data_IF_916028550086
#
_entry.id   IF_916028550086
#
_cell.length_a   1.000
_cell.length_b   1.000
_cell.length_c   1.000
_cell.angle_alpha   90.00
_cell.angle_beta   90.00
_cell.angle_gamma   90.00
#
_symmetry.space_group_name_H-M   'P 1'
#
loop_
_entity.id
_entity.type
_entity.pdbx_description
1 polymer ?
#
# COMPACT_ATOMS: atom_id res chain seq x y z
N UNK A 1 -19.19 -16.80 2.77
CA UNK A 1 -18.41 -16.82 1.70
C UNK A 1 -18.99 -15.02 1.42
N UNK A 2 -17.60 -14.64 0.98
CA UNK A 2 -17.48 -13.07 0.54
C UNK A 2 -17.34 -13.00 -1.03
N UNK A 3 -17.71 -11.85 -1.88
CA UNK A 3 -17.01 -11.67 -3.33
C UNK A 3 -16.55 -10.30 -3.49
N UNK A 4 -15.83 -10.84 -4.71
CA UNK A 4 -14.93 -9.81 -5.31
C UNK A 4 -14.71 -9.74 -6.22
N UNK A 5 -13.55 -8.95 -7.56
CA UNK A 5 -12.82 -9.20 -8.49
C UNK A 5 -11.69 -10.43 -8.22
N UNK A 6 -11.84 -11.30 -9.07
CA UNK A 6 -10.73 -12.42 -8.81
C UNK A 6 -9.30 -11.61 -10.08
N UNK A 7 -8.09 -11.70 -9.11
CA UNK A 7 -7.46 -10.55 -10.24
C UNK A 7 -6.12 -11.11 -10.55
N UNK A 8 -5.92 -12.27 -9.73
CA UNK A 8 -4.65 -13.45 -10.04
C UNK A 8 -5.46 -14.65 -9.74
N UNK A 9 -5.16 -15.74 -10.53
CA UNK A 9 -5.37 -16.87 -10.59
C UNK A 9 -4.40 -17.87 -9.55
N UNK A 10 -5.83 -19.32 -8.82
CA UNK A 10 -5.18 -19.59 -8.02
C UNK A 10 -6.13 -19.96 -6.68
N UNK A 11 -5.55 -20.70 -5.97
CA UNK A 11 -6.17 -20.86 -4.63
C UNK A 11 -5.15 -21.02 -3.06
N UNK A 12 -5.18 -19.65 -2.55
CA UNK A 12 -4.83 -19.41 -1.82
C UNK A 12 -5.75 -19.99 0.14
N UNK A 13 -5.29 -20.45 0.68
CA UNK A 13 -5.22 -21.00 2.05
C UNK A 13 -4.53 -21.13 3.24
N UNK A 14 -4.77 -20.22 3.72
CA UNK A 14 -3.79 -19.25 5.30
C UNK A 14 -5.17 -18.93 6.50
N UNK A 15 -3.92 -18.06 6.69
CA UNK A 15 -4.40 -17.17 8.02
C UNK A 15 -4.29 -15.77 7.36
N UNK A 16 -5.12 -15.06 8.18
CA UNK A 16 -5.82 -13.80 7.57
C UNK A 16 -4.50 -13.18 8.65
N UNK A 17 -3.73 -12.07 7.92
CA UNK A 17 -3.54 -10.97 8.38
C UNK A 17 -3.13 -9.81 7.93
N UNK A 18 -4.55 -8.61 8.60
CA UNK A 18 -5.11 -7.66 8.33
C UNK A 18 -3.88 -6.37 8.47
N UNK A 19 -3.90 -5.80 7.21
CA UNK A 19 -2.83 -4.70 7.68
C UNK A 19 -3.58 -3.72 7.28
N UNK A 20 -3.22 -2.54 8.18
CA UNK A 20 -4.13 -1.44 8.26
C UNK A 20 -2.96 0.08 7.70
N UNK A 21 -3.94 0.01 6.25
CA UNK A 21 -3.24 1.57 5.77
C UNK A 21 -3.56 2.88 7.11
N UNK A 22 -2.89 2.89 8.17
CA UNK A 22 -2.90 4.12 9.54
C UNK A 22 -2.92 4.74 8.31
N UNK A 23 -4.30 5.76 8.14
CA UNK A 23 -4.49 7.31 7.99
C UNK A 23 -3.78 7.86 9.47
N UNK A 24 -2.37 8.15 9.01
CA UNK A 24 -1.93 8.99 9.96
C UNK A 24 -2.94 10.65 10.16
N UNK A 25 -3.30 10.38 11.53
CA UNK A 25 -3.82 11.81 12.06
C UNK A 25 -2.78 12.95 12.25
N UNK A 26 -3.23 14.01 11.15
CA UNK A 26 -2.22 15.06 11.11
C UNK A 26 -3.07 16.21 12.26
N UNK A 27 -1.61 16.39 12.69
CA UNK A 27 -2.56 17.77 13.94
C UNK A 27 -2.04 18.67 13.23
N UNK A 28 -3.33 19.91 12.99
CA UNK A 28 -3.58 21.10 11.75
C UNK A 28 -3.81 22.21 12.98
N UNK A 29 -3.05 22.08 14.40
CA UNK A 29 -2.87 23.58 15.25
C UNK A 29 -1.48 23.97 14.60
N UNK A 30 -1.29 25.44 15.27
CA UNK A 30 -0.69 26.48 14.59
C UNK A 30 0.48 26.96 16.00
N UNK A 31 1.25 27.42 15.54
CA UNK A 31 2.28 27.94 16.66
C UNK A 31 3.58 27.03 16.74
N UNK A 32 3.91 26.35 16.17
CA UNK A 32 4.98 25.50 15.99
C UNK A 32 6.22 26.84 15.35
N UNK A 33 7.15 25.91 16.08
CA UNK A 33 8.49 26.92 15.85
C UNK A 33 9.11 26.24 14.20
N UNK A 34 9.25 27.13 13.06
CA UNK A 34 9.32 27.26 11.96
C UNK A 34 10.36 26.71 11.41
N UNK A 35 11.45 26.61 12.40
CA UNK A 35 13.16 26.25 12.07
C UNK A 35 12.95 25.18 12.49
N UNK A 36 12.69 24.81 13.54
CA UNK A 36 12.54 22.99 14.13
C UNK A 36 12.02 22.28 12.97
N UNK A 37 10.93 22.92 12.75
CA UNK A 37 9.68 21.91 11.59
C UNK A 37 10.51 21.59 10.40
N UNK A 38 10.89 22.61 9.72
CA UNK A 38 11.96 22.38 8.86
C UNK A 38 12.66 21.56 8.41
N UNK A 39 13.54 21.73 9.57
CA UNK A 39 14.34 20.69 10.13
C UNK A 39 13.99 19.41 10.45
N UNK A 40 12.86 19.08 11.09
CA UNK A 40 12.05 17.72 11.12
C UNK A 40 11.78 17.51 10.07
N UNK A 41 11.78 18.16 8.65
CA UNK A 41 11.14 17.89 7.35
C UNK A 41 11.99 16.95 6.52
N UNK A 42 13.57 17.98 6.55
CA UNK A 42 14.56 17.38 5.60
C UNK A 42 15.06 16.03 6.14
N UNK A 43 15.16 15.93 7.89
CA UNK A 43 15.37 14.54 8.10
C UNK A 43 14.70 13.77 7.61
N UNK A 44 13.24 13.51 7.77
CA UNK A 44 11.75 12.63 7.43
C UNK A 44 12.12 12.80 5.50
N UNK A 45 12.59 13.62 4.94
CA UNK A 45 12.71 13.41 3.63
C UNK A 45 13.80 12.72 3.28
N UNK A 46 15.15 12.84 3.96
CA UNK A 46 16.29 12.10 3.37
C UNK A 46 15.59 10.68 4.10
N UNK A 47 15.32 10.43 5.30
CA UNK A 47 15.15 9.08 5.38
C UNK A 47 13.77 8.11 4.51
N UNK A 48 13.03 8.59 3.85
CA UNK A 48 12.17 8.29 3.01
C UNK A 48 12.76 8.26 2.14
N UNK A 49 13.52 9.12 1.09
CA UNK A 49 14.45 8.72 0.17
C UNK A 49 15.02 7.19 0.33
N UNK A 50 16.15 7.67 1.51
CA UNK A 50 16.96 5.91 1.42
C UNK A 50 16.53 4.90 1.73
N UNK A 51 15.04 5.12 2.32
CA UNK A 51 13.73 3.88 2.57
C UNK A 51 13.44 3.41 1.57
N UNK A 52 13.11 4.43 0.54
CA UNK A 52 12.64 4.12 -0.95
C UNK A 52 13.56 3.97 -2.11
N UNK A 53 14.71 4.36 -1.67
CA UNK A 53 15.59 3.17 -2.30
C UNK A 53 15.90 1.64 -2.23
N UNK A 54 15.88 1.91 -1.06
CA UNK A 54 16.41 -0.27 -0.92
C UNK A 54 15.14 -0.83 -1.16
N UNK A 55 13.74 -0.12 -0.95
CA UNK A 55 12.79 -0.49 -0.89
C UNK A 55 12.54 -1.09 -3.20
N UNK A 56 12.85 0.06 -3.68
CA UNK A 56 13.42 -0.04 -4.98
C UNK A 56 14.03 -1.15 -5.57
N UNK A 57 15.14 -1.01 -4.92
CA UNK A 57 16.52 -1.88 -5.12
C UNK A 57 16.49 -3.36 -4.75
N UNK A 58 15.10 -3.60 -3.88
CA UNK A 58 14.55 -4.86 -3.73
C UNK A 58 13.47 -5.50 -4.38
N UNK A 59 12.77 -4.99 -5.23
CA UNK A 59 11.51 -4.84 -6.03
C UNK A 59 12.48 -5.21 -7.73
N UNK A 60 13.49 -4.30 -7.71
CA UNK A 60 14.18 -4.47 -9.25
C UNK A 60 15.20 -6.06 -9.03
N UNK A 61 15.76 -6.18 -8.20
CA UNK A 61 15.55 -7.27 -8.24
C UNK A 61 14.81 -8.45 -8.20
N UNK A 62 13.53 -8.29 -7.73
CA UNK A 62 12.36 -9.34 -7.66
C UNK A 62 11.53 -9.84 -8.97
N UNK A 63 11.58 -8.32 -9.92
CA UNK A 63 10.41 -8.50 -10.98
C UNK A 63 11.72 -7.61 -11.92
N UNK A 64 12.69 -6.76 -12.01
CA UNK A 64 13.49 -6.50 -13.30
C UNK A 64 13.23 -4.62 -13.08
N UNK A 65 14.09 -3.91 -13.56
CA UNK A 65 14.08 -2.60 -13.28
C UNK A 65 12.83 -1.69 -13.94
N UNK A 66 12.27 -2.47 -15.33
CA UNK A 66 11.15 -2.19 -15.90
C UNK A 66 9.68 -2.65 -15.52
N UNK A 67 9.42 -2.95 -14.13
CA UNK A 67 8.04 -3.16 -13.60
C UNK A 67 7.82 -2.20 -12.85
N UNK A 68 6.53 -1.90 -13.29
CA UNK A 68 5.62 -0.40 -12.94
C UNK A 68 5.30 -0.10 -11.33
N UNK A 69 5.63 -0.78 -10.39
CA UNK A 69 6.00 -0.66 -9.19
C UNK A 69 7.13 -0.01 -8.77
N UNK A 70 7.94 -0.79 -9.50
CA UNK A 70 9.85 0.25 -9.58
C UNK A 70 9.53 1.25 -10.10
N UNK A 71 8.99 1.99 -11.61
CA UNK A 71 8.43 3.16 -11.45
C UNK A 71 7.63 3.89 -11.29
N UNK A 72 6.97 3.29 -9.85
CA UNK A 72 6.11 4.31 -9.16
C UNK A 72 7.15 4.84 -7.82
N UNK A 73 8.01 3.65 -7.05
CA UNK A 73 8.89 4.42 -6.57
C UNK A 73 9.47 5.19 -6.80
N UNK A 74 10.67 5.25 -8.42
CA UNK A 74 11.42 5.87 -8.70
C UNK A 74 10.70 7.32 -8.90
N UNK A 75 9.07 7.23 -9.28
CA UNK A 75 8.30 8.62 -9.25
C UNK A 75 7.97 9.64 -8.03
N UNK A 76 8.29 8.64 -6.76
CA UNK A 76 8.20 9.61 -5.50
C UNK A 76 9.65 9.32 -4.94
N UNK A 77 10.46 8.62 -5.34
CA UNK A 77 12.20 9.59 -4.79
C UNK A 77 11.98 10.58 -5.68
N UNK A 78 11.66 11.11 -7.19
CA UNK A 78 12.06 12.01 -7.98
C UNK A 78 11.25 13.33 -7.27
N UNK A 79 9.48 13.04 -6.76
CA UNK A 79 8.94 13.87 -6.20
C UNK A 79 9.40 14.35 -5.08
N UNK A 80 10.14 13.58 -3.95
CA UNK A 80 10.79 13.95 -2.72
C UNK A 80 11.73 15.14 -2.63
N UNK A 81 12.65 14.87 -3.96
CA UNK A 81 13.13 15.53 -4.68
C UNK A 81 13.30 16.89 -4.98
N UNK A 82 11.96 16.85 -5.81
CA UNK A 82 11.51 17.96 -6.09
C UNK A 82 11.38 19.24 -5.38
N UNK A 83 12.48 20.76 -5.89
CA UNK A 83 12.66 21.56 -5.20
C UNK A 83 11.59 22.43 -5.23
N UNK A 84 10.91 22.38 -6.30
CA UNK A 84 9.42 23.17 -6.19
C UNK A 84 8.52 22.56 -4.90
N UNK A 85 8.12 21.22 -4.38
CA UNK A 85 8.12 20.42 -3.43
C UNK A 85 8.03 20.98 -2.25
N UNK A 86 9.68 20.66 -2.21
CA UNK A 86 10.31 21.41 -0.92
C UNK A 86 9.65 22.83 -0.74
N UNK A 87 9.75 23.60 -1.58
CA UNK A 87 9.69 24.98 -1.36
C UNK A 87 8.40 25.28 -0.87
N UNK A 88 7.17 24.75 -1.67
CA UNK A 88 5.66 24.80 -0.76
C UNK A 88 6.12 24.45 0.65
N UNK A 89 6.41 23.13 0.79
CA UNK A 89 6.24 22.63 2.22
C UNK A 89 6.90 23.47 3.63
N UNK A 90 8.33 24.27 3.04
CA UNK A 90 8.66 25.35 3.46
C UNK A 90 8.13 26.43 3.92
N UNK A 91 7.47 27.00 2.70
CA UNK A 91 6.57 28.65 2.64
C UNK A 91 5.69 28.00 3.79
N UNK A 92 4.53 26.88 3.35
CA UNK A 92 3.38 26.18 4.30
C UNK A 92 4.17 26.15 6.05
N UNK A 93 4.93 26.12 6.45
CA UNK A 93 5.40 26.19 7.88
C UNK A 93 5.89 27.62 7.82
N UNK A 94 6.36 28.37 7.40
CA UNK A 94 7.22 29.84 7.30
C UNK A 94 5.68 30.53 7.87
N UNK A 95 4.86 30.76 6.85
CA UNK A 95 3.83 31.66 6.34
C UNK A 95 2.82 31.19 7.65
N UNK A 96 2.45 29.67 8.13
CA UNK A 96 1.15 28.86 8.34
C UNK A 96 1.82 29.07 9.92
N UNK A 97 2.67 28.56 10.19
CA UNK A 97 3.58 28.15 11.70
C UNK A 97 2.85 26.43 12.33
N UNK A 98 2.67 25.71 11.38
CA UNK A 98 1.71 24.63 11.03
C UNK A 98 2.83 23.77 10.64
N UNK A 99 3.25 22.41 11.40
CA UNK A 99 3.73 21.21 11.89
C UNK A 99 4.06 20.85 10.63
N UNK A 100 5.49 19.94 10.12
CA UNK A 100 5.79 19.76 8.89
C UNK A 100 5.05 18.81 8.54
N UNK A 101 4.05 17.72 9.22
CA UNK A 101 3.17 16.76 8.65
C UNK A 101 1.69 17.58 8.21
N UNK A 102 1.23 18.85 8.17
CA UNK A 102 0.30 19.05 8.02
C UNK A 102 0.57 20.12 6.91
N UNK A 103 1.86 20.78 6.82
CA UNK A 103 2.43 21.37 5.42
C UNK A 103 2.75 20.45 4.35
N UNK A 104 3.05 19.62 4.45
CA UNK A 104 3.55 18.17 3.68
C UNK A 104 2.25 17.53 3.25
N UNK A 105 1.20 17.35 4.22
CA UNK A 105 -0.26 17.37 4.27
C UNK A 105 -0.93 17.79 3.19
N UNK A 106 -0.94 18.92 3.26
CA UNK A 106 -1.60 20.26 1.98
C UNK A 106 -1.21 20.24 0.99
N UNK A 107 0.44 19.80 0.62
CA UNK A 107 0.80 20.38 -0.61
C UNK A 107 0.80 18.83 -1.19
N UNK A 108 0.48 17.59 -0.47
CA UNK A 108 0.05 16.41 -1.39
C UNK A 108 -1.23 16.40 -1.28
N UNK A 109 -2.19 17.30 -0.93
CA UNK A 109 -3.58 17.19 -0.78
C UNK A 109 -3.61 18.29 -2.36
N UNK A 110 -3.06 19.44 -2.52
CA UNK A 110 -3.48 20.00 -3.63
C UNK A 110 -2.71 19.33 -4.86
N UNK A 111 -1.58 18.62 -4.83
CA UNK A 111 -1.44 17.74 -5.98
C UNK A 111 -2.19 16.23 -6.33
N UNK A 112 -2.89 15.73 -5.24
CA UNK A 112 -4.15 14.94 -5.43
C UNK A 112 -5.06 15.40 -5.92
N UNK A 113 -5.89 16.47 -5.92
CA UNK A 113 -6.73 17.62 -6.31
C UNK A 113 -6.74 17.71 -7.62
N UNK A 114 -5.67 18.45 -7.61
CA UNK A 114 -4.88 18.58 -9.31
C UNK A 114 -5.09 17.03 -10.24
N UNK A 115 -4.74 16.12 -10.21
CA UNK A 115 -4.46 14.63 -10.75
C UNK A 115 -5.80 13.94 -11.04
N UNK A 116 -6.33 14.24 -9.59
CA UNK A 116 -7.41 13.51 -9.65
C UNK A 116 -8.96 14.93 -10.81
N UNK A 117 -8.60 15.43 -11.01
CA UNK A 117 -9.51 16.61 -11.53
C UNK A 117 -9.75 16.46 -13.47
N UNK A 118 -7.93 15.89 -13.65
CA UNK A 118 -7.48 15.24 -14.82
C UNK A 118 -8.69 14.52 -15.52
N UNK A 119 -9.09 14.08 -16.30
CA UNK A 119 -9.99 13.55 -17.49
C UNK A 119 -9.06 12.39 -18.37
N UNK A 120 -7.71 11.95 -17.32
CA UNK A 120 -6.66 10.87 -17.87
C UNK A 120 -6.79 10.23 -16.78
N UNK A 121 -6.59 8.25 -17.08
CA UNK A 121 -6.49 7.74 -15.97
C UNK A 121 -5.44 7.11 -15.55
N UNK A 122 -4.37 7.62 -16.62
CA UNK A 122 -2.83 7.62 -16.01
C UNK A 122 -2.70 8.62 -15.21
N UNK A 123 -3.10 9.42 -14.87
CA UNK A 123 -3.24 10.66 -13.93
C UNK A 123 -3.73 10.29 -12.72
N UNK A 124 -4.73 9.69 -12.57
CA UNK A 124 -5.49 9.56 -12.11
C UNK A 124 -5.38 8.26 -11.00
N UNK A 125 -4.27 7.30 -11.63
CA UNK A 125 -3.71 6.64 -10.70
C UNK A 125 -2.52 6.69 -10.15
N UNK A 126 -1.83 8.03 -10.28
CA UNK A 126 -0.82 8.83 -9.81
C UNK A 126 -1.32 9.09 -8.49
N UNK A 127 -3.08 9.23 -8.43
CA UNK A 127 -3.14 10.06 -7.17
C UNK A 127 -3.06 8.28 -5.66
N UNK A 128 -2.97 7.60 -6.32
CA UNK A 128 -3.17 6.62 -5.35
C UNK A 128 -0.97 6.61 -4.87
N UNK A 129 -0.60 6.72 -5.92
CA UNK A 129 1.13 6.69 -5.76
C UNK A 129 1.63 8.19 -4.57
N UNK A 130 0.36 9.19 -5.19
CA UNK A 130 1.14 10.30 -4.19
C UNK A 130 0.19 10.14 -2.45
N UNK A 131 -0.70 9.55 -2.65
CA UNK A 131 -1.36 8.77 -1.11
C UNK A 131 -0.61 7.86 -0.67
N UNK A 132 0.48 6.64 -1.37
CA UNK A 132 1.24 6.39 -0.76
C UNK A 132 2.68 6.97 -0.22
N UNK A 133 3.07 8.01 -0.96
CA UNK A 133 4.22 8.95 -0.85
C UNK A 133 3.60 9.83 0.46
N UNK A 134 2.56 10.23 0.41
CA UNK A 134 2.02 11.08 1.45
C UNK A 134 1.63 10.19 2.95
N UNK A 135 1.43 9.28 3.03
CA UNK A 135 1.38 8.54 4.16
C UNK A 135 2.61 8.39 4.72
N UNK A 136 3.21 7.17 3.79
CA UNK A 136 4.62 7.30 4.57
C UNK A 136 5.59 8.21 4.95
N UNK A 137 5.46 9.38 4.47
CA UNK A 137 6.46 10.26 4.53
C UNK A 137 5.91 11.06 6.28
N UNK A 138 4.50 10.93 6.58
CA UNK A 138 3.85 11.33 7.62
C UNK A 138 4.01 10.45 8.76
N UNK A 139 3.79 9.23 8.34
CA UNK A 139 4.43 8.30 9.31
C UNK A 139 6.05 8.27 10.08
N UNK A 140 7.32 8.63 9.27
CA UNK A 140 8.34 8.93 9.38
C UNK A 140 8.69 10.29 10.13
N UNK A 141 7.91 11.08 9.81
CA UNK A 141 7.41 12.28 10.62
C UNK A 141 6.79 12.06 12.38
N UNK A 142 6.24 10.83 12.07
CA UNK A 142 5.36 11.31 13.26
C UNK A 142 6.31 9.85 14.19
N UNK A 143 7.23 9.16 13.61
CA UNK A 143 8.13 8.18 14.64
C UNK A 143 7.39 6.89 14.26
N UNK A 144 6.50 6.89 13.75
CA UNK A 144 5.74 5.80 13.31
C UNK A 144 5.86 4.68 12.61
N UNK A 145 6.19 3.68 12.62
CA UNK A 145 6.59 2.16 12.04
C UNK A 145 5.47 1.94 11.25
N UNK A 146 5.69 1.65 9.45
CA UNK A 146 5.12 1.04 8.94
C UNK A 146 4.72 -0.82 9.28
N UNK A 147 3.86 -1.17 8.89
CA UNK A 147 3.70 -2.74 8.59
C UNK A 147 4.99 -3.29 8.54
N UNK A 148 5.26 -4.15 9.42
CA UNK A 148 6.69 -4.99 8.75
C UNK A 148 5.91 -6.05 8.04
N UNK A 149 6.24 -6.38 6.46
CA UNK A 149 5.70 -7.62 5.49
C UNK A 149 7.18 -8.26 4.65
N UNK A 150 8.25 -8.07 6.07
CA UNK A 150 9.13 -8.39 5.20
C UNK A 150 9.31 -9.99 6.24
N UNK A 151 8.90 -10.06 7.33
CA UNK A 151 8.89 -10.94 8.08
C UNK A 151 7.33 -12.04 8.42
N UNK A 152 6.96 -13.02 7.23
CA UNK A 152 5.59 -13.43 7.62
C UNK A 152 5.67 -14.38 7.97
N UNK A 153 4.31 -14.63 8.52
CA UNK A 153 4.37 -16.27 8.90
C UNK A 153 3.94 -17.40 7.61
N UNK A 154 4.40 -18.49 7.86
CA UNK A 154 3.70 -19.49 6.65
C UNK A 154 1.97 -19.33 5.77
N UNK A 155 1.76 -19.50 4.88
CA UNK A 155 0.50 -19.50 4.44
C UNK A 155 -0.55 -18.15 4.89
N UNK A 156 0.09 -17.11 5.58
CA UNK A 156 -0.23 -15.38 5.44
C UNK A 156 -1.33 -15.19 4.02
N UNK A 157 -2.55 -15.03 4.35
CA UNK A 157 -3.61 -14.35 4.02
C UNK A 157 -3.40 -12.99 4.08
N UNK A 158 -2.83 -11.83 2.93
CA UNK A 158 -2.89 -10.25 3.52
C UNK A 158 -4.03 -9.64 3.02
N UNK A 159 -4.92 -9.26 4.45
CA UNK A 159 -6.34 -8.50 4.31
C UNK A 159 -6.11 -7.00 4.28
N UNK A 160 -6.27 -6.24 3.25
CA UNK A 160 -6.04 -4.82 3.96
C UNK A 160 -7.37 -4.12 3.09
N UNK A 161 -7.56 -2.80 3.28
CA UNK A 161 -8.36 -1.80 2.44
C UNK A 161 -7.83 -1.58 0.72
N UNK A 162 -6.58 -1.36 1.22
CA UNK A 162 -5.77 -1.31 -0.28
C UNK A 162 -4.09 -1.77 -0.29
N UNK A 163 -4.11 -2.60 -1.39
CA UNK A 163 -2.75 -3.18 -1.33
C UNK A 163 -2.00 -1.87 -2.34
N UNK A 164 -0.99 -0.82 -1.66
CA UNK A 164 0.18 -0.15 -1.95
C UNK A 164 1.54 -0.24 -2.77
N UNK A 165 2.12 0.21 -3.91
CA UNK A 165 3.17 0.02 -4.34
C UNK A 165 4.61 -0.68 -3.41
N UNK A 166 4.73 0.66 -1.65
CA UNK A 166 5.47 0.33 -1.11
C UNK A 166 5.22 -1.11 -0.06
N UNK A 167 3.97 -1.50 0.23
CA UNK A 167 3.47 -2.68 0.82
C UNK A 167 4.07 -3.98 -0.17
N UNK A 168 4.00 -3.61 -1.44
CA UNK A 168 4.13 -4.79 -2.58
C UNK A 168 5.59 -4.90 -2.55
N UNK A 169 6.43 -4.22 -2.75
CA UNK A 169 8.07 -3.67 -2.53
C UNK A 169 8.70 -4.65 -1.53
N UNK A 170 8.19 -4.50 -0.12
CA UNK A 170 8.46 -5.01 1.17
C UNK A 170 7.89 -6.70 1.32
N UNK A 171 7.17 -6.52 0.72
CA UNK A 171 6.04 -8.33 1.10
C UNK A 171 7.41 -9.38 0.82
N UNK A 172 6.98 -10.13 2.11
CA UNK A 172 7.95 -11.69 2.10
C UNK A 172 6.93 -12.50 1.22
N UNK A 173 6.96 -12.55 -0.38
CA UNK A 173 6.04 -13.18 -1.01
C UNK A 173 6.35 -14.78 -0.95
N UNK A 174 7.36 -15.50 -0.36
CA UNK A 174 7.51 -16.88 -0.01
C UNK A 174 6.33 -17.20 0.75
N UNK A 175 5.93 -16.86 1.65
CA UNK A 175 5.39 -16.60 3.20
C UNK A 175 3.81 -16.31 2.84
N UNK A 176 3.37 -15.35 1.29
CA UNK A 176 2.11 -15.34 0.77
C UNK A 176 1.57 -16.19 0.22
N UNK A 177 0.20 -16.43 1.33
CA UNK A 177 -1.01 -17.42 0.31
C UNK A 177 -1.67 -17.09 -0.58
N UNK A 178 -2.35 -15.68 -0.65
CA UNK A 178 -2.93 -14.97 -1.17
C UNK A 178 -3.26 -13.35 -0.36
N UNK A 179 -3.98 -12.65 -1.19
CA UNK A 179 -4.35 -11.22 -0.97
C UNK A 179 -5.74 -10.79 -1.27
N UNK A 180 -6.06 -10.05 -0.50
CA UNK A 180 -7.71 -9.89 -0.54
C UNK A 180 -7.83 -8.25 0.37
N UNK A 181 -8.33 -7.16 -1.06
CA UNK A 181 -8.90 -6.12 -0.73
C UNK A 181 -9.55 -5.52 -0.91
N UNK A 182 -10.77 -4.46 -0.35
CA UNK A 182 -11.54 -3.68 -0.31
C UNK A 182 -12.08 -2.84 -1.63
N UNK A 183 -10.73 -2.29 -1.56
CA UNK A 183 -10.90 -1.49 -2.80
C UNK A 183 -9.50 -2.14 -4.10
N UNK A 184 -9.65 -1.68 -4.85
CA UNK A 184 -8.73 -2.25 -6.10
C UNK A 184 -9.77 -2.72 -7.75
N UNK A 185 -9.13 -3.09 -8.42
CA UNK A 185 -9.46 -3.39 -9.94
C UNK A 185 -8.40 -4.36 -10.71
N UNK A 186 -8.89 -4.84 -11.86
CA UNK A 186 -8.09 -5.72 -12.98
C UNK A 186 -6.36 -4.62 -13.34
N UNK A 187 -6.93 -3.29 -13.03
CA UNK A 187 -5.70 -2.50 -13.36
C UNK A 187 -4.80 -2.06 -12.16
N UNK A 188 -5.46 -1.85 -10.75
CA UNK A 188 -4.86 -1.87 -9.92
C UNK A 188 -3.53 -2.08 -9.96
N UNK A 189 -2.23 -2.00 -8.88
CA UNK A 189 -0.83 -2.11 -8.64
C UNK A 189 -0.81 -3.77 -8.46
N UNK A 190 -1.85 -3.63 -7.01
CA UNK A 190 -1.73 -5.04 -6.20
C UNK A 190 -2.62 -6.24 -7.31
N UNK A 191 -2.99 -5.97 -8.50
CA UNK A 191 -3.63 -7.16 -9.70
C UNK A 191 -2.79 -7.13 -10.43
N UNK A 192 -1.65 -6.70 -10.78
CA UNK A 192 -0.45 -6.66 -11.89
C UNK A 192 0.26 -7.11 -10.90
N UNK A 193 1.10 -6.85 -10.01
CA UNK A 193 1.91 -7.58 -9.06
C UNK A 193 1.08 -9.28 -8.63
N UNK A 194 0.34 -9.57 -8.50
CA UNK A 194 -0.48 -10.24 -7.78
C UNK A 194 0.28 -11.48 -9.29
N UNK A 195 -0.43 -10.93 -10.48
CA UNK A 195 -0.56 -12.35 -11.42
C UNK A 195 1.07 -12.19 -11.55
N UNK A 196 1.92 -11.00 -12.15
CA UNK A 196 3.15 -11.43 -12.27
C UNK A 196 3.98 -12.49 -10.74
N UNK A 197 3.61 -12.29 -9.80
CA UNK A 197 4.41 -13.24 -8.66
C UNK A 197 3.31 -14.72 -8.21
N UNK A 198 2.48 -14.86 -9.24
CA UNK A 198 1.22 -15.96 -9.52
C UNK A 198 0.45 -16.08 -8.19
N UNK A 199 0.49 -15.28 -7.16
CA UNK A 199 0.12 -15.30 -5.65
C UNK A 199 -1.65 -14.75 -6.09
N UNK A 200 -2.53 -15.99 -5.37
CA UNK A 200 -3.84 -15.53 -5.89
C UNK A 200 -4.65 -14.24 -5.49
N UNK A 201 -5.21 -13.72 -6.11
CA UNK A 201 -5.76 -12.32 -5.36
C UNK A 201 -6.89 -12.17 -5.64
N UNK A 202 -8.16 -11.43 -4.59
CA UNK A 202 -9.46 -11.28 -5.02
C UNK A 202 -9.43 -9.26 -4.33
N UNK A 203 -9.97 -8.42 -5.60
CA UNK A 203 -9.91 -7.65 -5.06
C UNK A 203 -11.31 -6.72 -4.85
N UNK A 204 -11.61 -5.62 -4.26
CA UNK A 204 -13.03 -5.06 -4.61
C UNK A 204 -13.87 -5.67 -3.92
N UNK A 205 -13.56 -6.61 -2.17
CA UNK A 205 -14.29 -7.24 -1.62
C UNK A 205 -14.58 -6.30 -0.44
N UNK A 206 -16.06 -5.58 -0.94
CA UNK A 206 -16.20 -4.77 0.32
C UNK A 206 -16.67 -5.19 1.78
N UNK A 207 -16.32 -4.60 2.76
CA UNK A 207 -16.55 -4.75 4.13
C UNK A 207 -15.61 -6.17 4.52
N UNK A 208 -14.60 -6.07 4.02
CA UNK A 208 -13.80 -7.36 4.48
C UNK A 208 -13.00 -7.36 5.43
N UNK A 209 -12.77 -6.55 5.65
CA UNK A 209 -11.96 -5.64 7.03
C UNK A 209 -12.92 -6.27 7.90
N UNK A 210 -14.38 -5.64 8.01
CA UNK A 210 -15.33 -5.67 9.20
C UNK A 210 -15.82 -7.20 9.52
N UNK A 211 -15.30 -8.23 8.40
CA UNK A 211 -15.69 -9.30 8.80
C UNK A 211 -14.44 -10.62 9.26
N UNK A 212 -13.13 -9.82 9.02
CA UNK A 212 -12.28 -10.32 9.30
C UNK A 212 -11.44 -10.36 10.24
N UNK A 213 -10.70 -11.47 11.26
CA UNK A 213 -9.57 -10.79 12.58
C UNK A 213 -8.30 -11.91 12.13
N UNK A 214 -7.37 -11.10 12.46
CA UNK A 214 -5.98 -11.75 12.49
C UNK A 214 -6.41 -13.08 13.10
N UNK A 215 -5.59 -14.04 12.92
CA UNK A 215 -5.33 -15.71 12.57
C UNK A 215 -6.81 -16.31 12.24
N UNK A 216 -7.64 -15.86 11.44
CA UNK A 216 -9.06 -16.48 10.99
C UNK A 216 -8.28 -17.05 9.48
N UNK A 217 -9.35 -18.38 9.72
CA UNK A 217 -8.84 -19.16 8.96
C UNK A 217 -9.75 -18.53 7.47
N UNK A 218 -8.77 -18.70 6.28
CA UNK A 218 -9.41 -17.89 4.91
C UNK A 218 -8.61 -18.96 3.40
N UNK A 219 -9.78 -19.04 2.72
CA UNK A 219 -9.54 -19.88 1.41
C UNK A 219 -10.07 -18.32 0.74
N UNK A 220 -9.10 -18.10 -0.39
CA UNK A 220 -9.78 -17.49 -1.93
C UNK A 220 -9.35 -18.21 -2.80
N UNK A 221 -10.19 -17.65 -3.56
CA UNK A 221 -10.56 -18.65 -5.29
C UNK A 221 -10.27 -17.29 -6.29
N UNK A 222 -8.88 -16.79 -6.49
CA UNK A 222 -8.54 -15.93 -7.26
C UNK A 222 -8.78 -15.64 -8.85
N UNK A 223 -9.87 -17.25 -9.32
CA UNK A 223 -9.87 -17.90 -10.85
C UNK A 223 -11.90 -16.92 -10.44
N UNK A 224 -12.01 -17.19 -9.74
CA UNK A 224 -13.75 -16.93 -8.98
C UNK A 224 -14.25 -15.83 -8.44
N UNK A 225 -12.75 -15.42 -7.92
CA UNK A 225 -13.39 -13.69 -7.07
C UNK A 225 -14.02 -14.06 -5.38
N UNK A 226 -14.01 -15.45 -5.12
CA UNK A 226 -14.45 -16.34 -3.90
C UNK A 226 -13.35 -15.95 -2.58
N UNK A 227 -14.22 -15.64 -1.68
CA UNK A 227 -13.40 -15.43 -0.14
C UNK A 227 -14.24 -16.37 0.77
N UNK A 228 -13.77 -17.19 1.37
CA UNK A 228 -14.41 -17.93 2.48
C UNK A 228 -13.71 -18.00 3.65
N UNK A 229 -13.98 -17.43 4.82
CA UNK A 229 -13.56 -17.04 5.80
C UNK A 229 -14.80 -17.77 7.07
N UNK A 230 -13.10 -18.67 7.72
CA UNK A 230 -13.98 -19.54 8.83
C UNK A 230 -14.44 -20.97 8.07
N UNK A 231 -14.00 -21.30 7.11
CA UNK A 231 -14.69 -22.31 6.18
C UNK A 231 -15.04 -23.44 6.96
N UNK A 232 -16.54 -24.35 6.44
CA UNK A 232 -16.54 -25.84 7.54
C UNK A 232 -15.33 -26.53 6.56
N UNK A 233 -14.85 -27.66 7.34
CA UNK A 233 -13.83 -28.92 7.31
C UNK A 233 -14.45 -28.95 5.38
N UNK A 234 -16.00 -29.36 5.60
CA UNK A 234 -16.54 -30.07 3.78
C UNK A 234 -15.63 -28.59 3.13
N UNK A 235 -16.05 -27.25 3.21
CA UNK A 235 -15.43 -26.60 2.42
C UNK A 235 -13.87 -26.42 1.91
N UNK A 236 -13.36 -26.52 3.38
CA UNK A 236 -11.79 -26.51 3.39
C UNK A 236 -11.50 -28.25 2.59
N UNK A 237 -12.07 -28.95 2.42
CA UNK A 237 -11.70 -30.38 2.15
C UNK A 237 -11.94 -30.24 0.37
N UNK A 238 -12.53 -29.34 0.05
CA UNK A 238 -12.71 -29.48 -1.38
C UNK A 238 -11.70 -28.32 -2.40
N UNK A 239 -11.67 -27.42 -1.75
CA UNK A 239 -10.31 -26.13 -1.57
C UNK A 239 -9.02 -26.72 -1.63
N UNK A 240 -8.72 -27.61 -0.54
CA UNK A 240 -7.72 -28.50 -0.34
C UNK A 240 -6.95 -29.30 -1.96
N UNK A 241 -8.40 -29.97 -1.94
CA UNK A 241 -8.31 -30.93 -3.13
C UNK A 241 -8.07 -30.34 -4.86
N UNK A 242 -9.04 -29.04 -4.79
CA UNK A 242 -8.66 -28.07 -5.71
C UNK A 242 -7.43 -27.34 -6.00
N UNK A 243 -6.62 -27.22 -4.72
CA UNK A 243 -5.35 -26.49 -4.95
C UNK A 243 -4.35 -28.06 -5.46
N UNK A 244 -4.71 -29.15 -4.99
CA UNK A 244 -3.69 -30.02 -5.62
C UNK A 244 -3.86 -30.49 -6.85
N UNK A 245 -5.21 -30.06 -7.21
CA UNK A 245 -4.83 -30.35 -9.01
C UNK A 245 -4.22 -29.32 -10.09
N UNK A 246 -3.90 -28.44 -9.75
CA UNK A 246 -3.41 -27.30 -10.35
C UNK A 246 -1.86 -27.21 -9.97
#
# INVERSE_FOLDING_TARGET
MERGIGTSRGIGIGHVLIVYNASAVVNRGTHYNAEEEKKRFFEARKTFIEQTEELLSELEKKLGESDKDALVLKNQIYLARDITTENEVVAAIDNSHICAEAAFDDVCNKLIQLFSSMDNPDMQQRVTDIQDMRERMIQILQGTKAFDLTNLPDNTVIVADEIKPSMTASMDIAHVAGIVAEKGGDTAHASILARALEIPAVLSVKGILQKVKNGDSIIIDGAYGEVFINPTQRTFSIYEKKKKKR
#
